data_IF_470842276970
#
_entry.id   IF_470842276970
#
_cell.length_a   1.000
_cell.length_b   1.000
_cell.length_c   1.000
_cell.angle_alpha   90.00
_cell.angle_beta   90.00
_cell.angle_gamma   90.00
#
_symmetry.space_group_name_H-M   'P 1'
#
loop_
_entity.id
_entity.type
_entity.pdbx_description
1 polymer ?
#
# COMPACT_ATOMS: atom_id res chain seq x y z
N UNK A 1 -15.21 -14.86 27.35
CA UNK A 1 -15.36 -13.95 26.19
C UNK A 1 -14.43 -14.66 25.05
N UNK A 2 -14.53 -15.16 24.27
CA UNK A 2 -13.42 -15.48 23.43
C UNK A 2 -13.53 -14.46 22.12
N UNK A 3 -12.49 -13.56 22.65
CA UNK A 3 -12.28 -12.68 21.50
C UNK A 3 -11.79 -13.18 19.91
N UNK A 4 -12.31 -12.92 19.43
CA UNK A 4 -11.93 -13.73 17.52
C UNK A 4 -10.37 -13.49 17.39
N UNK A 5 -9.34 -13.93 17.01
CA UNK A 5 -8.34 -13.80 17.09
C UNK A 5 -7.93 -12.63 16.12
N UNK A 6 -7.34 -11.68 16.44
CA UNK A 6 -7.36 -10.15 15.43
C UNK A 6 -6.52 -10.71 14.28
N UNK A 7 -7.45 -10.52 13.11
CA UNK A 7 -6.96 -10.45 11.83
C UNK A 7 -6.48 -9.39 11.10
N UNK A 8 -5.14 -8.89 10.48
CA UNK A 8 -4.40 -8.01 10.77
C UNK A 8 -4.78 -7.57 9.36
N UNK A 9 -4.54 -8.65 7.84
CA UNK A 9 -5.09 -8.58 6.71
C UNK A 9 -6.44 -8.91 6.28
N UNK A 10 -7.34 -8.27 5.34
CA UNK A 10 -8.70 -8.40 5.30
C UNK A 10 -8.40 -8.61 3.33
N UNK A 11 -9.48 -9.21 3.25
CA UNK A 11 -10.10 -8.90 1.94
C UNK A 11 -10.99 -7.64 1.78
N UNK A 12 -10.38 -6.68 0.87
CA UNK A 12 -11.36 -5.18 0.48
C UNK A 12 -11.81 -5.24 -0.47
N UNK A 13 -12.96 -4.41 -0.37
CA UNK A 13 -13.71 -4.00 -1.87
C UNK A 13 -12.37 -3.97 -2.83
N UNK A 14 -12.98 -4.51 -4.11
CA UNK A 14 -12.65 -4.09 -5.37
C UNK A 14 -13.78 -3.32 -6.17
N UNK A 15 -12.42 -2.41 -6.87
CA UNK A 15 -13.13 -0.57 -7.91
C UNK A 15 -12.97 -1.15 -9.41
N UNK A 16 -13.74 -1.22 -10.14
CA UNK A 16 -13.16 -0.86 -11.42
C UNK A 16 -13.14 0.74 -12.13
N UNK A 17 -12.30 1.01 -12.62
CA UNK A 17 -11.79 2.80 -12.53
C UNK A 17 -11.38 2.96 -14.10
N UNK A 18 -11.70 4.13 -14.70
CA UNK A 18 -11.38 4.68 -15.73
C UNK A 18 -10.16 6.22 -15.67
N UNK A 19 -9.26 5.84 -16.02
CA UNK A 19 -8.28 6.90 -15.17
C UNK A 19 -7.17 6.83 -16.70
N UNK A 20 -7.18 8.31 -17.43
CA UNK A 20 -6.58 8.86 -18.28
C UNK A 20 -6.88 7.71 -19.69
N UNK A 21 -8.37 6.91 -19.88
CA UNK A 21 -9.41 6.62 -20.75
C UNK A 21 -8.63 4.94 -20.64
N UNK A 22 -7.88 4.39 -19.53
CA UNK A 22 -7.90 3.01 -19.67
C UNK A 22 -8.71 2.74 -18.42
N UNK A 23 -9.02 1.40 -18.19
CA UNK A 23 -9.77 0.58 -17.67
C UNK A 23 -8.52 -0.11 -16.25
N UNK A 24 -8.51 0.39 -14.87
CA UNK A 24 -8.07 -0.37 -14.18
C UNK A 24 -8.71 -0.56 -13.17
N UNK A 25 -8.37 -2.12 -12.48
CA UNK A 25 -8.74 -2.96 -11.12
C UNK A 25 -7.55 -2.10 -9.70
N UNK A 26 -8.75 -1.33 -9.12
CA UNK A 26 -8.27 -1.28 -7.67
C UNK A 26 -8.73 -1.81 -6.79
N UNK A 27 -8.30 -1.37 -5.44
CA UNK A 27 -8.97 -1.90 -3.87
C UNK A 27 -9.01 -1.22 -3.00
N UNK A 28 -9.77 -0.81 -2.16
CA UNK A 28 -10.11 0.15 -0.79
C UNK A 28 -9.25 -0.22 0.34
N UNK A 29 -8.24 0.54 0.50
CA UNK A 29 -7.19 0.42 1.54
C UNK A 29 -7.60 1.12 2.46
N UNK A 30 -8.10 0.00 4.02
CA UNK A 30 -8.12 0.79 5.14
C UNK A 30 -6.93 1.66 5.66
N UNK A 31 -7.84 2.57 6.49
CA UNK A 31 -7.29 4.12 6.90
C UNK A 31 -5.86 3.68 7.70
N UNK A 32 -5.93 2.42 9.09
CA UNK A 32 -5.10 2.95 9.88
C UNK A 32 -4.90 0.66 10.39
N UNK A 33 -4.20 0.46 10.97
CA UNK A 33 -4.49 -0.98 11.90
C UNK A 33 -4.05 -2.17 10.75
N UNK A 34 -5.44 -2.08 9.90
CA UNK A 34 -5.15 -3.67 8.72
C UNK A 34 -5.35 -3.41 7.87
N UNK A 35 -4.27 -4.05 7.09
CA UNK A 35 -3.93 -4.42 5.79
C UNK A 35 -5.05 -5.21 4.94
N UNK A 36 -5.44 -4.52 3.71
CA UNK A 36 -5.94 -5.27 2.96
C UNK A 36 -4.54 -6.42 2.30
N UNK A 37 -5.04 -7.23 1.63
CA UNK A 37 -4.40 -8.32 0.89
C UNK A 37 -3.54 -7.66 -0.03
N UNK A 38 -4.49 -7.14 -0.71
CA UNK A 38 -3.52 -6.75 -2.22
C UNK A 38 -2.48 -5.45 -1.65
N UNK A 39 -2.57 -4.94 -0.06
CA UNK A 39 -1.43 -4.08 0.13
C UNK A 39 0.16 -4.45 0.01
N UNK A 40 0.18 -6.07 0.64
CA UNK A 40 1.21 -6.95 0.26
C UNK A 40 2.21 -7.05 -0.50
N UNK A 41 1.50 -7.43 -1.74
CA UNK A 41 2.22 -7.29 -3.34
C UNK A 41 3.16 -5.95 -2.94
N UNK A 42 2.65 -4.97 -2.47
CA UNK A 42 3.52 -3.54 -2.41
C UNK A 42 4.74 -3.60 -1.80
N UNK A 43 4.51 -3.88 -0.36
CA UNK A 43 5.30 -4.22 0.66
C UNK A 43 6.34 -5.16 0.12
N UNK A 44 5.91 -6.36 -0.49
CA UNK A 44 6.85 -7.40 -0.57
C UNK A 44 8.12 -6.92 -2.13
N UNK A 45 7.72 -6.11 -2.77
CA UNK A 45 8.27 -5.77 -3.71
C UNK A 45 9.36 -4.44 -3.44
N UNK A 46 9.32 -3.81 -2.39
CA UNK A 46 9.75 -2.65 -1.69
C UNK A 46 10.70 -3.52 -0.39
N UNK A 47 10.46 -4.54 0.05
CA UNK A 47 11.01 -4.75 1.23
C UNK A 47 12.08 -5.78 0.98
N UNK A 48 11.69 -6.30 0.07
CA UNK A 48 12.87 -7.96 -0.69
C UNK A 48 12.25 -8.96 0.44
N UNK A 49 11.18 -9.47 0.43
CA UNK A 49 10.63 -10.43 1.18
C UNK A 49 9.53 -10.90 0.39
N UNK A 50 9.46 -12.42 0.11
CA UNK A 50 8.23 -13.09 0.10
C UNK A 50 6.73 -12.73 -0.15
N UNK A 51 6.10 -12.66 -0.98
CA UNK A 51 4.33 -12.19 -0.82
C UNK A 51 3.87 -13.12 0.78
N UNK A 52 4.02 -14.25 0.43
CA UNK A 52 3.63 -15.03 1.33
C UNK A 52 4.48 -15.48 2.65
N UNK A 53 6.08 -15.52 2.82
CA UNK A 53 6.23 -14.71 3.69
C UNK A 53 6.10 -13.43 4.60
N UNK A 54 5.77 -12.61 4.29
CA UNK A 54 5.42 -11.22 4.87
C UNK A 54 4.03 -11.52 4.83
N UNK A 55 2.83 -11.87 4.51
CA UNK A 55 1.63 -12.01 4.64
C UNK A 55 1.53 -12.99 6.19
N UNK A 56 2.74 -13.84 6.19
CA UNK A 56 2.42 -14.97 7.41
C UNK A 56 2.84 -13.87 8.39
N UNK A 57 4.40 -13.20 8.18
CA UNK A 57 4.50 -12.39 9.32
C UNK A 57 3.44 -10.86 9.84
N UNK A 58 3.62 -10.53 9.46
CA UNK A 58 2.11 -9.44 9.60
C UNK A 58 0.61 -10.19 10.31
N UNK A 59 0.55 -11.44 9.94
CA UNK A 59 -0.60 -12.29 10.66
C UNK A 59 -0.33 -12.66 11.67
N UNK A 60 1.43 -13.14 12.31
CA UNK A 60 1.29 -13.40 12.97
C UNK A 60 2.29 -12.05 14.36
N UNK A 61 1.89 -10.91 13.75
CA UNK A 61 1.74 -9.57 15.15
C UNK A 61 0.62 -9.74 15.86
N UNK A 62 -0.29 -10.78 15.67
CA UNK A 62 -1.10 -11.12 16.89
C UNK A 62 -0.63 -11.42 17.88
N UNK A 63 0.73 -12.19 17.82
CA UNK A 63 1.38 -12.77 19.40
C UNK A 63 2.32 -11.63 19.87
N UNK A 64 1.83 -10.13 18.98
CA UNK A 64 2.78 -9.23 19.94
C UNK A 64 4.11 -8.47 19.11
N UNK A 65 4.81 -9.55 18.09
CA UNK A 65 6.03 -8.83 17.16
C UNK A 65 5.46 -8.03 16.46
N UNK A 66 5.68 -7.07 15.99
CA UNK A 66 5.45 -5.53 14.95
C UNK A 66 6.55 -6.10 14.09
N UNK A 67 6.09 -6.25 12.95
CA UNK A 67 6.53 -6.32 11.71
C UNK A 67 6.38 -5.38 10.65
N UNK A 68 5.40 -4.70 10.30
CA UNK A 68 4.84 -3.87 9.57
C UNK A 68 3.94 -3.16 10.43
N UNK A 69 3.94 -1.61 10.26
CA UNK A 69 2.67 -1.19 11.41
C UNK A 69 2.71 -0.14 9.91
N UNK A 70 0.89 -0.09 9.85
CA UNK A 70 0.35 0.95 8.98
C UNK A 70 0.52 2.27 9.55
N UNK A 71 0.65 2.73 9.29
CA UNK A 71 0.61 4.84 10.25
C UNK A 71 -0.80 5.10 9.59
N UNK A 72 -0.86 5.07 8.10
CA UNK A 72 -1.84 5.86 8.08
C UNK A 72 -2.17 5.75 6.51
N UNK A 73 -3.19 5.81 6.12
CA UNK A 73 -3.73 5.95 4.14
C UNK A 73 -4.96 6.70 4.43
N UNK A 74 -4.41 8.06 3.24
CA UNK A 74 -5.01 9.01 3.23
C UNK A 74 -5.37 9.40 1.87
N UNK A 75 -6.87 10.24 1.97
CA UNK A 75 -7.17 10.84 0.32
C UNK A 75 -6.37 12.12 0.46
N UNK A 76 -5.86 12.57 -0.37
CA UNK A 76 -5.72 14.16 -0.88
C UNK A 76 -6.62 15.25 -1.22
N UNK A 77 -7.12 14.90 -1.76
CA UNK A 77 -8.72 15.42 -2.16
C UNK A 77 -9.88 15.41 -1.46
N UNK A 78 -9.65 14.81 0.02
CA UNK A 78 -10.83 14.74 1.10
C UNK A 78 -10.49 15.99 1.65
N UNK A 79 -11.78 16.95 2.29
CA UNK A 79 -11.85 17.66 3.74
C UNK A 79 -11.26 17.20 4.15
N UNK A 80 -10.53 17.68 5.22
CA UNK A 80 -10.36 17.17 6.55
C UNK A 80 -11.42 16.96 7.68
N UNK A 81 -12.75 17.28 7.19
CA UNK A 81 -14.00 17.34 8.19
C UNK A 81 -15.27 16.58 7.45
N UNK A 82 -15.31 16.40 6.59
CA UNK A 82 -16.32 15.64 5.36
C UNK A 82 -15.64 14.30 5.03
N UNK A 83 -16.92 13.60 4.68
CA UNK A 83 -16.48 11.83 4.65
C UNK A 83 -15.10 11.33 3.95
N UNK A 84 -14.58 10.55 4.89
CA UNK A 84 -13.50 9.54 4.99
C UNK A 84 -13.43 9.32 3.15
N UNK A 85 -13.15 9.90 2.08
CA UNK A 85 -13.09 9.10 0.99
C UNK A 85 -11.98 7.97 0.70
N UNK A 86 -12.71 6.85 0.16
CA UNK A 86 -12.08 5.80 0.38
C UNK A 86 -10.30 6.02 -0.37
N UNK A 87 -9.45 5.58 0.17
CA UNK A 87 -8.00 5.10 -0.40
C UNK A 87 -8.35 4.03 -1.41
N UNK A 88 -7.57 4.27 -2.44
CA UNK A 88 -7.65 3.16 -3.74
C UNK A 88 -6.65 3.10 -4.21
N UNK A 89 -5.89 1.81 -4.01
CA UNK A 89 -4.75 1.47 -5.18
C UNK A 89 -4.98 0.63 -6.45
N UNK A 90 -4.31 0.91 -7.03
CA UNK A 90 -4.45 -0.31 -8.30
C UNK A 90 -3.87 -1.85 -8.06
N UNK A 91 -4.68 -2.67 -8.17
CA UNK A 91 -4.26 -3.65 -7.90
C UNK A 91 -3.07 -4.40 -8.97
N UNK A 92 -2.11 -4.50 -8.16
CA UNK A 92 -0.91 -5.06 -8.96
C UNK A 92 -0.74 -6.87 -9.46
N UNK A 93 -1.81 -7.39 -8.78
CA UNK A 93 -2.02 -9.22 -9.09
C UNK A 93 -3.08 -8.73 -10.53
N UNK A 94 -3.95 -8.29 -10.57
CA UNK A 94 -4.91 -7.73 -11.62
C UNK A 94 -4.90 -6.23 -13.00
N UNK A 95 -4.00 -5.88 -13.30
CA UNK A 95 -3.52 -4.92 -13.64
C UNK A 95 -1.98 -5.68 -14.56
N UNK A 96 -1.69 -5.02 -15.69
CA UNK A 96 -0.40 -4.82 -16.28
C UNK A 96 0.55 -3.90 -15.79
N UNK A 97 1.41 -4.60 -14.63
CA UNK A 97 2.71 -3.52 -14.40
C UNK A 97 3.44 -3.40 -14.85
N UNK A 98 3.95 -2.40 -15.33
CA UNK A 98 6.03 -1.73 -15.60
C UNK A 98 6.35 -0.56 -14.64
N UNK A 99 7.25 0.04 -14.64
CA UNK A 99 8.23 0.45 -14.00
C UNK A 99 9.53 0.98 -14.02
N UNK A 100 9.57 1.95 -13.25
CA UNK A 100 11.67 1.76 -13.11
C UNK A 100 11.52 2.72 -11.70
N UNK A 101 13.01 1.89 -11.16
CA UNK A 101 13.68 2.82 -10.08
C UNK A 101 14.57 3.58 -9.92
N UNK A 102 14.36 4.59 -9.39
CA UNK A 102 15.00 5.82 -8.92
C UNK A 102 16.13 5.60 -7.39
N UNK A 103 16.74 5.80 -7.85
CA UNK A 103 17.84 5.67 -6.55
C UNK A 103 17.79 7.17 -6.29
N UNK A 104 17.69 7.40 -4.62
CA UNK A 104 17.40 9.13 -4.10
C UNK A 104 18.34 8.69 -3.08
N UNK A 105 18.54 9.88 -2.15
CA UNK A 105 19.57 10.24 -1.04
C UNK A 105 19.03 8.91 0.34
N UNK A 106 19.59 8.21 0.93
CA UNK A 106 19.05 7.15 1.63
C UNK A 106 17.84 6.22 1.40
N UNK A 107 17.67 6.36 0.29
CA UNK A 107 16.53 5.38 -0.56
C UNK A 107 16.37 4.71 -1.90
N UNK A 108 14.89 4.84 -2.30
CA UNK A 108 14.63 4.76 -3.23
C UNK A 108 13.33 4.51 -3.89
N UNK A 109 12.76 5.34 -4.98
CA UNK A 109 11.77 5.29 -5.33
C UNK A 109 11.38 4.62 -6.32
N UNK A 110 10.62 3.66 -6.25
CA UNK A 110 9.48 3.12 -7.63
C UNK A 110 8.42 3.72 -8.08
N UNK A 111 8.58 4.08 -9.58
CA UNK A 111 7.44 4.70 -10.01
C UNK A 111 6.95 3.30 -11.05
N UNK A 112 5.25 3.36 -10.79
CA UNK A 112 5.08 2.16 -10.86
C UNK A 112 3.66 2.30 -12.16
N UNK A 113 3.87 2.05 -13.19
CA UNK A 113 2.32 2.58 -15.16
C UNK A 113 1.92 1.86 -14.36
N UNK A 114 0.79 1.58 -14.72
CA UNK A 114 -0.77 0.81 -14.14
C UNK A 114 -1.16 0.70 -15.45
N UNK A 115 -1.23 -0.52 -16.48
CA UNK A 115 -1.93 -0.50 -17.82
C UNK A 115 -1.26 0.72 -18.61
N UNK A 116 -0.26 0.87 -18.93
CA UNK A 116 0.64 2.12 -19.66
C UNK A 116 0.19 3.45 -19.05
N UNK A 117 -0.61 3.54 -18.00
CA UNK A 117 -0.38 4.44 -17.58
C UNK A 117 0.44 5.31 -16.47
N UNK A 118 1.50 6.54 -16.87
CA UNK A 118 3.13 6.52 -16.66
C UNK A 118 3.02 6.64 -15.10
N UNK A 119 3.61 5.89 -14.63
CA UNK A 119 4.11 6.36 -12.95
C UNK A 119 2.56 6.82 -12.07
N UNK A 120 1.50 5.88 -12.40
CA UNK A 120 0.44 6.28 -11.47
C UNK A 120 0.55 6.12 -9.78
N UNK A 121 1.41 5.01 -9.48
CA UNK A 121 1.75 4.97 -8.32
C UNK A 121 2.98 5.15 -8.17
N UNK A 122 3.63 5.79 -7.13
CA UNK A 122 5.05 5.76 -6.72
C UNK A 122 5.00 5.23 -5.44
N UNK A 123 6.20 4.84 -5.03
CA UNK A 123 6.39 3.97 -3.55
C UNK A 123 7.99 4.27 -3.25
N UNK A 124 7.92 5.46 -2.41
CA UNK A 124 9.20 5.81 -1.86
C UNK A 124 9.67 5.16 -0.80
N UNK A 125 11.01 4.71 -0.64
CA UNK A 125 11.28 3.96 0.60
C UNK A 125 12.18 4.65 1.35
N UNK A 126 12.58 4.74 2.37
CA UNK A 126 13.66 5.64 3.01
C UNK A 126 14.23 4.70 4.72
N UNK A 127 15.57 4.52 4.33
CA UNK A 127 16.37 3.83 5.19
C UNK A 127 16.35 4.55 6.44
N UNK A 128 15.81 4.45 7.78
CA UNK A 128 15.57 4.88 8.97
C UNK A 128 16.47 4.03 10.04
N UNK A 129 17.17 4.47 11.09
CA UNK A 129 17.97 3.79 12.20
C UNK A 129 17.31 2.64 12.63
N UNK A 130 15.96 2.69 12.98
CA UNK A 130 15.66 1.53 13.49
C UNK A 130 14.52 0.45 12.62
N UNK A 131 13.78 1.32 11.46
CA UNK A 131 12.97 0.69 10.27
C UNK A 131 13.05 1.37 9.19
N UNK A 132 12.38 0.62 8.03
CA UNK A 132 12.17 1.12 6.89
C UNK A 132 11.20 1.83 6.84
N UNK A 133 10.97 3.00 5.86
CA UNK A 133 9.47 4.05 5.69
C UNK A 133 9.17 3.75 4.38
N UNK A 134 8.18 3.40 4.60
CA UNK A 134 7.32 3.24 3.03
C UNK A 134 5.80 3.83 3.10
N UNK A 135 6.36 5.01 1.55
CA UNK A 135 5.22 5.63 1.94
C UNK A 135 4.87 5.41 0.07
N UNK A 136 3.73 5.20 0.08
CA UNK A 136 3.39 4.59 -1.66
C UNK A 136 2.21 6.26 -1.72
N UNK A 137 2.49 6.99 -2.99
CA UNK A 137 2.19 7.95 -3.53
C UNK A 137 1.31 7.69 -4.82
N UNK A 138 -0.67 7.78 -4.95
CA UNK A 138 -0.96 7.31 -5.76
C UNK A 138 -1.27 8.62 -6.55
N UNK A 139 -1.09 9.12 -7.59
CA UNK A 139 -1.76 10.34 -8.25
C UNK A 139 -2.92 10.29 -8.84
N UNK A 140 -3.48 11.95 -9.27
CA UNK A 140 -4.56 12.07 -9.79
C UNK A 140 -5.49 11.15 -11.14
N UNK A 141 -6.96 10.56 -11.12
CA UNK A 141 -7.61 11.28 -10.20
C UNK A 141 -8.00 11.04 -8.56
N UNK A 142 -7.65 10.32 -8.68
CA UNK A 142 -7.66 9.65 -6.94
C UNK A 142 -6.56 9.66 -6.18
N UNK A 143 -6.38 11.03 -5.56
CA UNK A 143 -4.69 11.23 -5.56
C UNK A 143 -4.79 10.77 -3.69
N UNK A 144 -4.15 10.23 -3.66
CA UNK A 144 -3.76 9.24 -1.99
C UNK A 144 -2.03 9.30 -1.63
N UNK A 145 -2.32 8.96 -0.37
CA UNK A 145 -1.07 8.37 0.29
C UNK A 145 -1.43 7.57 1.70
N UNK A 146 -0.34 6.13 1.48
CA UNK A 146 -0.19 5.71 2.35
C UNK A 146 0.86 5.20 3.16
N UNK A 147 1.32 5.41 4.05
CA UNK A 147 2.80 5.36 5.26
C UNK A 147 2.65 3.92 6.09
N UNK A 148 4.16 3.68 5.95
CA UNK A 148 3.97 2.10 7.09
C UNK A 148 5.72 2.08 7.69
N UNK A 149 5.85 2.16 8.67
CA UNK A 149 6.89 1.68 9.52
C UNK A 149 7.20 0.14 8.95
N UNK A 150 8.17 -0.41 8.37
CA UNK A 150 8.38 -1.94 7.99
C UNK A 150 9.89 -2.00 9.45
N UNK A 151 9.67 -2.57 10.59
CA UNK A 151 10.89 -3.34 11.33
C UNK A 151 11.50 -4.90 10.60
N UNK A 152 11.73 -4.72 9.95
CA UNK A 152 12.03 -6.29 9.64
C UNK A 152 13.82 -6.46 9.60
#
# INVERSE_FOLDING_TARGET
MSTLPIEYIRMSRMFREVVEGKEIVSFEVPTHKFFARNEIPYLSMVLDYDVRKLENMISDMKYGRVVVEKMWAIRLDSELFRENKKVLLPDLGSNHIDGNIESVENGHVINIDVNGIKSLVRVAVFDRQSFKEVIIIRRPPLPALVRYAAFI
#
